data_IF_938800527650
#
_entry.id   IF_938800527650
#
_cell.length_a   1.000
_cell.length_b   1.000
_cell.length_c   1.000
_cell.angle_alpha   90.00
_cell.angle_beta   90.00
_cell.angle_gamma   90.00
#
_symmetry.space_group_name_H-M   'P 1'
#
loop_
_entity.id
_entity.type
_entity.pdbx_description
1 polymer ?
#
# COMPACT_ATOMS: atom_id res chain seq x y z
N UNK A 1 0.83 -2.67 70.75
CA UNK A 1 0.21 -1.50 69.89
C UNK A 1 0.26 -1.51 68.44
N UNK A 2 -0.53 -2.38 67.99
CA UNK A 2 -0.54 -2.60 66.43
C UNK A 2 -0.02 -1.31 65.38
N UNK A 3 0.69 -1.26 64.74
CA UNK A 3 0.74 0.09 63.46
C UNK A 3 0.30 -0.55 62.40
N UNK A 4 -1.06 0.06 62.08
CA UNK A 4 -1.68 -0.40 60.48
C UNK A 4 -0.93 0.32 59.58
N UNK A 5 -0.16 -0.45 58.46
CA UNK A 5 0.37 0.25 57.52
C UNK A 5 -0.93 0.50 56.71
N UNK A 6 -1.28 1.52 56.02
CA UNK A 6 -2.36 1.57 55.24
C UNK A 6 -1.17 1.71 53.80
N UNK A 7 -1.55 0.99 53.46
CA UNK A 7 -1.24 1.13 51.63
C UNK A 7 -1.92 2.05 50.84
N UNK A 8 -1.67 3.03 50.77
CA UNK A 8 -2.41 3.76 49.57
C UNK A 8 -2.02 3.50 48.11
N UNK A 9 -2.73 2.63 47.31
CA UNK A 9 -2.83 2.54 46.16
C UNK A 9 -3.03 3.38 45.57
N UNK A 10 -1.65 4.10 44.76
CA UNK A 10 -1.85 5.13 43.37
C UNK A 10 -2.62 4.48 42.20
N UNK A 11 -3.88 4.77 42.09
CA UNK A 11 -4.06 4.46 40.97
C UNK A 11 -3.56 5.22 39.60
N UNK A 12 -2.80 4.20 39.27
CA UNK A 12 -2.22 4.68 37.48
C UNK A 12 -3.35 5.36 36.42
N UNK A 13 -3.63 5.92 36.33
CA UNK A 13 -4.08 6.52 35.35
C UNK A 13 -3.93 6.67 34.34
N UNK A 14 -4.29 5.04 33.51
CA UNK A 14 -3.53 4.76 31.89
C UNK A 14 -4.08 6.32 31.26
N UNK A 15 -2.97 6.94 30.91
CA UNK A 15 -2.99 8.34 29.79
C UNK A 15 -3.99 7.36 28.71
N UNK A 16 -4.99 7.15 28.12
CA UNK A 16 -5.24 6.78 26.55
C UNK A 16 -4.53 6.89 25.62
N UNK A 17 -3.72 6.63 24.75
CA UNK A 17 -2.86 6.92 23.38
C UNK A 17 -3.68 8.17 23.12
N UNK A 18 -3.27 9.17 22.33
CA UNK A 18 -3.86 10.62 22.10
C UNK A 18 -5.38 9.79 21.14
N UNK A 19 -5.81 10.13 20.26
CA UNK A 19 -6.93 9.47 19.96
C UNK A 19 -6.59 10.61 18.30
N UNK A 20 -6.43 9.64 17.31
CA UNK A 20 -6.43 10.21 15.94
C UNK A 20 -7.52 10.92 15.42
N UNK A 21 -7.26 11.97 15.09
CA UNK A 21 -8.11 13.69 14.68
C UNK A 21 -8.17 14.05 13.41
N UNK A 22 -7.74 12.87 12.45
CA UNK A 22 -7.54 13.32 11.08
C UNK A 22 -6.68 14.54 10.52
N UNK A 23 -6.04 14.63 9.36
CA UNK A 23 -5.04 15.69 8.95
C UNK A 23 -6.21 16.64 8.34
N UNK A 24 -7.54 16.47 8.70
CA UNK A 24 -8.21 17.86 7.97
C UNK A 24 -8.97 18.67 9.25
N UNK A 25 -8.40 18.03 9.93
CA UNK A 25 -8.63 18.49 11.29
C UNK A 25 -7.59 19.94 11.77
N UNK A 26 -6.02 19.95 11.05
CA UNK A 26 -4.94 20.36 10.99
C UNK A 26 -5.23 21.80 10.51
N UNK A 27 -5.68 21.48 9.12
CA UNK A 27 -6.23 22.31 8.19
C UNK A 27 -6.61 23.61 8.21
N UNK A 28 -7.60 23.55 9.26
CA UNK A 28 -8.21 24.69 9.82
C UNK A 28 -7.74 26.01 10.82
N UNK A 29 -6.67 25.28 11.42
CA UNK A 29 -5.80 26.40 11.77
C UNK A 29 -4.16 26.51 11.19
N UNK A 30 -3.61 25.32 10.37
CA UNK A 30 -2.38 25.34 9.59
C UNK A 30 -2.59 25.17 8.24
N UNK A 31 -3.24 26.00 7.76
CA UNK A 31 -3.60 26.21 6.01
C UNK A 31 -2.44 25.95 5.11
N UNK A 32 -1.27 26.73 5.55
CA UNK A 32 -0.23 26.28 4.64
C UNK A 32 0.48 25.23 4.73
N UNK A 33 0.92 25.05 6.20
CA UNK A 33 1.36 23.99 6.53
C UNK A 33 0.79 22.21 5.73
N UNK A 34 -0.80 22.21 6.10
CA UNK A 34 -1.10 21.34 5.77
C UNK A 34 -1.08 21.50 4.14
N UNK A 35 -0.90 22.59 3.48
CA UNK A 35 -1.03 22.29 1.79
C UNK A 35 0.52 21.74 1.61
N UNK A 36 1.38 22.20 2.15
CA UNK A 36 2.78 21.36 1.50
C UNK A 36 2.91 20.14 1.98
N UNK A 37 2.35 20.28 3.14
CA UNK A 37 2.46 18.41 3.72
C UNK A 37 1.23 17.52 2.32
N UNK A 38 0.22 18.03 2.08
CA UNK A 38 -0.76 17.68 1.62
C UNK A 38 0.16 17.01 -0.30
N UNK A 39 0.90 17.90 -0.50
CA UNK A 39 1.99 17.92 -1.86
C UNK A 39 3.34 17.40 -1.72
N UNK A 40 3.14 17.05 -0.36
CA UNK A 40 4.33 15.69 -0.35
C UNK A 40 4.65 14.42 -1.05
N UNK A 41 5.97 14.02 -0.84
CA UNK A 41 5.87 12.57 -1.00
C UNK A 41 5.00 11.84 0.26
N UNK A 42 5.59 12.14 1.23
CA UNK A 42 5.16 11.91 2.76
C UNK A 42 3.40 11.26 2.46
N UNK A 43 2.47 12.32 1.91
CA UNK A 43 1.37 12.81 1.91
C UNK A 43 0.89 11.46 0.82
N UNK A 44 1.91 11.45 -0.22
CA UNK A 44 1.32 10.32 -1.49
C UNK A 44 2.25 8.90 -1.27
N UNK A 45 2.90 8.93 -0.03
CA UNK A 45 3.58 7.45 0.21
C UNK A 45 2.37 6.26 -0.18
N UNK A 46 1.27 6.44 0.19
CA UNK A 46 -0.03 5.12 -0.56
C UNK A 46 -0.90 5.97 -0.81
N UNK A 47 -1.72 5.84 -2.35
CA UNK A 47 -3.00 6.06 -2.28
C UNK A 47 -3.78 5.04 -3.15
N UNK A 48 -5.17 5.01 -3.49
CA UNK A 48 -5.97 3.96 -3.53
C UNK A 48 -5.87 4.16 -5.04
N UNK A 49 -5.33 3.10 -5.75
CA UNK A 49 -5.01 2.96 -7.23
C UNK A 49 -5.87 4.00 -8.22
N UNK A 50 -7.26 3.47 -7.69
CA UNK A 50 -8.09 4.13 -8.80
C UNK A 50 -8.03 5.72 -9.00
N UNK A 51 -7.24 6.07 -7.79
CA UNK A 51 -7.12 7.77 -7.54
C UNK A 51 -5.49 8.10 -7.88
N UNK A 52 -5.06 7.66 -8.84
CA UNK A 52 -3.58 7.85 -9.78
C UNK A 52 -4.06 7.85 -11.22
N UNK A 53 -2.73 8.15 -11.67
CA UNK A 53 -2.50 8.16 -13.16
C UNK A 53 -2.01 6.78 -13.60
N UNK A 54 -1.28 6.08 -12.52
CA UNK A 54 -0.45 4.60 -12.80
C UNK A 54 -1.81 3.75 -13.27
N UNK A 55 -2.79 3.72 -13.53
CA UNK A 55 -3.30 2.74 -14.57
C UNK A 55 -3.09 2.88 -16.10
N UNK A 56 -3.37 4.62 -16.28
CA UNK A 56 -2.63 4.41 -17.69
C UNK A 56 -1.41 4.26 -17.96
N UNK A 57 -0.23 4.65 -17.13
CA UNK A 57 1.37 4.59 -17.34
C UNK A 57 1.17 2.68 -17.55
N UNK A 58 0.69 2.28 -16.86
CA UNK A 58 0.72 0.36 -17.04
C UNK A 58 -0.19 -0.19 -18.33
N UNK A 59 -1.30 0.63 -18.59
CA UNK A 59 -1.86 -0.15 -19.99
C UNK A 59 -1.29 0.14 -21.05
N UNK A 60 -0.35 1.14 -21.16
CA UNK A 60 0.50 1.08 -22.81
C UNK A 60 1.37 0.07 -22.69
N UNK A 61 2.03 -0.58 -21.89
CA UNK A 61 2.92 -1.14 -21.38
C UNK A 61 3.31 -2.79 -22.04
N UNK A 62 3.49 -3.23 -23.16
CA UNK A 62 4.18 -4.19 -23.61
C UNK A 62 4.82 -5.53 -22.77
N UNK A 63 4.04 -6.20 -21.86
CA UNK A 63 5.11 -6.32 -20.88
C UNK A 63 5.00 -8.54 -20.67
N UNK A 64 6.24 -8.74 -21.47
CA UNK A 64 6.66 -9.98 -21.19
C UNK A 64 7.61 -11.08 -20.77
N UNK A 65 7.47 -11.91 -20.27
CA UNK A 65 8.70 -12.95 -19.50
C UNK A 65 8.99 -13.69 -20.58
N UNK A 66 10.08 -14.14 -20.48
CA UNK A 66 10.90 -15.18 -21.15
C UNK A 66 9.94 -16.64 -20.97
N UNK A 67 9.53 -16.64 -20.06
CA UNK A 67 8.48 -17.60 -19.91
C UNK A 67 7.05 -17.95 -20.36
N UNK A 68 7.05 -16.65 -21.31
CA UNK A 68 5.61 -17.41 -22.02
C UNK A 68 4.75 -16.41 -21.37
N UNK A 69 4.99 -15.84 -20.13
CA UNK A 69 3.54 -15.04 -19.26
C UNK A 69 3.58 -13.61 -20.05
N UNK A 70 2.49 -12.98 -19.77
CA UNK A 70 1.98 -11.91 -20.98
C UNK A 70 1.07 -11.18 -19.86
N UNK A 71 1.44 -10.13 -19.25
CA UNK A 71 0.57 -9.00 -18.76
C UNK A 71 -0.14 -8.30 -19.81
N UNK A 72 -1.65 -8.04 -19.15
CA UNK A 72 -2.60 -6.95 -19.96
C UNK A 72 -2.88 -6.52 -18.84
N UNK A 73 -3.01 -4.67 -18.78
CA UNK A 73 -3.09 -3.89 -17.38
C UNK A 73 -4.59 -3.04 -17.96
N UNK A 74 -5.14 -2.72 -17.22
CA UNK A 74 -6.50 -1.99 -17.35
C UNK A 74 -7.30 -0.87 -16.34
N UNK A 75 -7.43 0.49 -16.73
CA UNK A 75 -8.13 0.90 -15.87
C UNK A 75 -9.79 0.27 -15.20
N UNK A 76 -10.09 0.20 -14.10
CA UNK A 76 -11.70 -0.36 -13.52
C UNK A 76 -11.59 0.74 -12.59
N UNK A 77 -13.20 1.06 -12.06
CA UNK A 77 -13.32 2.14 -11.50
C UNK A 77 -12.78 2.18 -10.08
N UNK A 78 -12.54 0.57 -9.32
CA UNK A 78 -11.87 -0.15 -8.16
C UNK A 78 -10.13 0.04 -7.94
N UNK A 79 -10.11 0.14 -8.96
CA UNK A 79 -8.30 0.48 -9.34
C UNK A 79 -7.33 -0.02 -10.77
N UNK A 80 -6.78 -0.93 -10.38
CA UNK A 80 -5.81 -1.41 -11.98
C UNK A 80 -6.20 -2.83 -11.92
N UNK A 81 -6.75 -3.41 -12.82
CA UNK A 81 -7.05 -5.08 -13.44
C UNK A 81 -5.86 -5.23 -13.79
N UNK A 82 -5.19 -6.06 -13.64
CA UNK A 82 -4.13 -6.92 -14.11
C UNK A 82 -5.00 -8.54 -14.77
N UNK A 83 -4.68 -8.63 -15.82
CA UNK A 83 -4.79 -9.89 -16.81
C UNK A 83 -3.40 -10.81 -16.83
N UNK A 84 -2.74 -12.20 -16.50
CA UNK A 84 -1.80 -12.74 -17.04
C UNK A 84 -2.30 -13.76 -17.13
N UNK A 85 -1.34 -13.96 -18.64
CA UNK A 85 -1.73 -15.19 -19.51
C UNK A 85 -0.40 -16.08 -19.47
N UNK A 86 -0.06 -17.25 -19.77
CA UNK A 86 0.61 -18.28 -20.56
C UNK A 86 -0.26 -19.49 -20.99
N UNK A 87 0.13 -19.45 -22.22
CA UNK A 87 -0.82 -20.36 -22.90
C UNK A 87 -2.21 -20.23 -22.86
N UNK A 88 -2.64 -21.20 -22.83
CA UNK A 88 -4.26 -21.27 -22.30
C UNK A 88 -4.55 -21.12 -20.92
N UNK A 89 -3.50 -20.78 -19.65
CA UNK A 89 -3.63 -20.39 -18.76
C UNK A 89 -4.41 -18.52 -18.71
N UNK A 90 -5.03 -18.58 -17.76
CA UNK A 90 -5.42 -17.33 -17.54
C UNK A 90 -5.29 -16.96 -15.94
N UNK A 91 -5.08 -15.52 -15.37
CA UNK A 91 -5.38 -15.27 -13.81
C UNK A 91 -5.72 -13.93 -14.30
N UNK A 92 -6.68 -13.33 -13.42
CA UNK A 92 -7.21 -12.03 -13.04
C UNK A 92 -7.15 -11.39 -11.99
N UNK A 93 -6.88 -10.09 -11.55
CA UNK A 93 -6.68 -9.67 -10.10
C UNK A 93 -6.73 -8.41 -10.39
N UNK A 94 -7.28 -7.97 -9.28
CA UNK A 94 -7.53 -6.35 -9.00
C UNK A 94 -6.08 -6.08 -7.70
N UNK A 95 -5.28 -4.71 -8.81
CA UNK A 95 -4.30 -4.18 -7.75
C UNK A 95 -5.00 -2.75 -7.35
N UNK A 96 -5.54 -2.45 -5.85
CA UNK A 96 -6.19 -1.52 -4.65
C UNK A 96 -5.38 -0.47 -4.56
N UNK A 97 -4.23 -0.55 -4.57
CA UNK A 97 -3.09 0.91 -3.45
C UNK A 97 -2.02 0.71 -4.43
N UNK A 98 -1.22 2.27 -4.53
CA UNK A 98 -0.58 2.65 -4.68
C UNK A 98 0.31 2.93 -4.01
N UNK A 99 1.58 1.61 -3.65
CA UNK A 99 2.66 2.30 -2.42
C UNK A 99 3.82 2.73 -3.04
N UNK A 100 4.11 3.60 -2.51
CA UNK A 100 5.34 4.29 -2.64
C UNK A 100 4.75 6.04 -3.50
N UNK A 101 5.49 7.22 -3.32
CA UNK A 101 5.36 8.43 -3.26
C UNK A 101 4.86 8.29 -5.12
N UNK A 102 6.23 7.62 -5.52
CA UNK A 102 6.51 7.25 -7.11
C UNK A 102 7.18 8.48 -7.43
N UNK A 103 7.78 9.08 -6.51
CA UNK A 103 9.64 9.95 -6.82
C UNK A 103 10.94 8.74 -7.40
N UNK A 104 10.61 7.80 -6.91
CA UNK A 104 11.86 6.75 -7.29
C UNK A 104 10.96 5.63 -8.25
N UNK A 105 9.95 5.06 -7.45
CA UNK A 105 9.30 4.30 -7.89
C UNK A 105 7.52 4.03 -7.09
N UNK A 106 6.46 3.16 -7.75
CA UNK A 106 5.51 2.45 -6.94
C UNK A 106 5.18 1.02 -7.17
N UNK A 107 4.49 0.50 -6.53
CA UNK A 107 4.97 -0.73 -6.48
C UNK A 107 3.08 -0.83 -6.08
N UNK A 108 2.23 -1.61 -7.25
CA UNK A 108 0.64 -1.97 -6.86
C UNK A 108 0.36 -3.28 -6.05
N UNK A 109 -0.36 -2.89 -5.18
CA UNK A 109 -0.21 -4.03 -4.37
C UNK A 109 -2.63 -4.10 -4.34
N UNK A 110 -2.74 -5.25 -4.53
CA UNK A 110 -3.85 -6.10 -4.89
C UNK A 110 -4.44 -6.98 -3.25
N UNK A 111 -5.15 -7.49 -4.26
CA UNK A 111 -5.78 -8.65 -3.22
C UNK A 111 -6.18 -9.69 -4.40
N UNK A 112 -6.21 -11.19 -3.95
CA UNK A 112 -6.53 -12.25 -4.65
C UNK A 112 -6.67 -13.55 -3.70
N UNK A 113 -7.90 -14.37 -3.98
CA UNK A 113 -8.04 -15.03 -2.87
C UNK A 113 -8.47 -14.72 -1.62
N UNK A 114 -8.77 -13.25 -0.94
CA UNK A 114 -8.91 -12.47 -0.07
C UNK A 114 -7.54 -12.52 0.65
N UNK A 115 -6.09 -12.78 0.18
CA UNK A 115 -5.01 -12.38 0.34
C UNK A 115 -4.23 -11.16 -0.35
N UNK A 116 -3.56 -10.12 0.71
CA UNK A 116 -2.92 -8.97 0.22
C UNK A 116 -1.72 -9.68 -0.78
N UNK A 117 -1.83 -9.26 -2.12
CA UNK A 117 -0.43 -9.46 -3.13
C UNK A 117 0.54 -7.68 -3.40
N UNK A 118 1.62 -8.16 -2.93
CA UNK A 118 2.69 -7.29 -3.59
C UNK A 118 2.92 -7.65 -5.57
N UNK A 119 2.46 -6.85 -5.94
CA UNK A 119 2.68 -7.05 -7.45
C UNK A 119 4.01 -7.33 -7.70
N UNK A 120 4.50 -7.89 -8.73
CA UNK A 120 5.66 -8.61 -9.43
C UNK A 120 6.42 -7.53 -10.23
N UNK A 121 5.09 -6.55 -10.77
CA UNK A 121 6.06 -5.17 -11.40
C UNK A 121 5.28 -3.79 -11.09
N UNK A 122 6.27 -3.16 -10.65
CA UNK A 122 6.62 -1.92 -10.03
C UNK A 122 6.89 -0.84 -11.34
N UNK A 123 6.16 0.33 -10.96
CA UNK A 123 6.87 1.57 -11.58
C UNK A 123 7.79 2.42 -11.38
N UNK A 124 8.94 2.08 -12.58
CA UNK A 124 10.34 3.36 -11.81
C UNK A 124 10.47 4.31 -12.45
N UNK A 125 10.70 5.61 -11.52
CA UNK A 125 9.96 7.11 -12.36
C UNK A 125 11.70 7.04 -13.17
N UNK A 126 12.48 7.10 -13.21
CA UNK A 126 14.04 7.13 -13.63
C UNK A 126 14.60 6.64 -15.05
N UNK A 127 13.30 5.09 -15.47
CA UNK A 127 13.41 5.21 -16.54
C UNK A 127 11.97 5.04 -17.53
N UNK A 128 11.08 5.43 -16.72
CA UNK A 128 9.63 5.77 -16.76
C UNK A 128 8.97 4.32 -17.59
N UNK A 129 9.38 3.18 -17.27
CA UNK A 129 8.62 1.94 -17.60
C UNK A 129 8.64 1.07 -16.54
N UNK A 130 7.55 0.45 -16.54
CA UNK A 130 7.18 -0.75 -15.86
C UNK A 130 8.66 -1.80 -15.41
N UNK A 131 8.89 -2.57 -14.11
CA UNK A 131 10.33 -3.45 -14.09
C UNK A 131 9.80 -4.11 -13.41
N UNK A 132 10.26 -4.94 -12.93
CA UNK A 132 10.10 -6.42 -11.68
C UNK A 132 10.57 -5.61 -10.72
N UNK A 133 9.77 -6.01 -9.67
CA UNK A 133 9.22 -5.43 -8.24
C UNK A 133 10.78 -5.77 -7.19
N UNK A 134 11.63 -4.59 -6.99
CA UNK A 134 12.80 -4.80 -5.93
C UNK A 134 12.19 -6.00 -4.91
N UNK A 135 13.35 -6.66 -4.77
CA UNK A 135 13.23 -8.08 -3.39
C UNK A 135 12.61 -9.12 -4.17
N UNK A 136 11.92 -8.86 -5.64
CA UNK A 136 11.12 -10.19 -5.98
C UNK A 136 12.26 -11.48 -6.64
N UNK A 137 11.77 -12.64 -6.98
CA UNK A 137 12.84 -13.41 -7.31
C UNK A 137 13.28 -13.27 -9.05
N UNK A 138 14.30 -13.19 -8.95
CA UNK A 138 14.74 -12.69 -10.71
C UNK A 138 14.51 -13.78 -11.25
N UNK A 139 14.21 -15.36 -10.44
CA UNK A 139 14.03 -15.99 -11.88
C UNK A 139 12.61 -15.54 -12.66
N UNK A 140 12.34 -16.21 -14.26
CA UNK A 140 10.89 -16.20 -14.72
C UNK A 140 10.05 -17.18 -13.82
N UNK A 141 8.73 -16.33 -13.86
CA UNK A 141 7.64 -16.84 -13.38
C UNK A 141 6.92 -18.29 -14.36
N UNK A 142 6.84 -18.65 -13.48
CA UNK A 142 6.31 -20.31 -13.96
C UNK A 142 5.31 -20.50 -14.25
N UNK A 143 4.23 -19.77 -13.53
CA UNK A 143 2.83 -20.00 -13.96
C UNK A 143 2.04 -18.72 -13.73
N UNK A 144 1.04 -18.07 -13.85
CA UNK A 144 0.16 -16.90 -13.97
C UNK A 144 0.01 -16.11 -12.78
N UNK A 145 0.07 -17.46 -11.12
CA UNK A 145 0.06 -17.04 -9.84
C UNK A 145 1.12 -16.35 -9.41
N UNK A 146 2.58 -17.45 -10.02
CA UNK A 146 3.78 -16.93 -9.60
C UNK A 146 4.36 -15.29 -10.40
N UNK A 147 3.84 -15.06 -11.29
CA UNK A 147 4.09 -14.10 -11.84
C UNK A 147 3.11 -13.02 -11.39
N UNK A 148 1.31 -13.15 -10.92
CA UNK A 148 0.83 -12.07 -9.85
C UNK A 148 1.73 -11.23 -8.89
N UNK A 149 2.91 -11.81 -8.07
CA UNK A 149 3.49 -11.44 -7.38
C UNK A 149 3.75 -11.81 -5.58
N UNK A 150 4.17 -11.66 -4.74
CA UNK A 150 4.31 -12.04 -3.56
C UNK A 150 3.16 -12.14 -2.62
N UNK A 151 2.63 -13.24 -2.17
CA UNK A 151 1.66 -12.91 -0.85
C UNK A 151 2.22 -12.33 0.27
N UNK A 152 1.18 -11.97 0.71
CA UNK A 152 1.81 -10.93 2.06
C UNK A 152 0.77 -11.70 3.17
N UNK A 153 1.65 -11.86 4.51
CA UNK A 153 0.87 -12.33 5.69
C UNK A 153 0.48 -10.91 6.09
N UNK A 154 -0.70 -11.35 7.17
CA UNK A 154 -1.31 -10.36 8.06
C UNK A 154 -0.29 -9.36 8.72
N UNK A 155 0.85 -9.74 9.52
CA UNK A 155 1.60 -9.08 9.78
C UNK A 155 2.82 -8.25 9.46
N UNK A 156 2.94 -8.95 7.85
CA UNK A 156 3.76 -8.09 6.80
C UNK A 156 3.36 -7.02 6.26
N UNK A 157 2.05 -7.04 5.56
CA UNK A 157 1.04 -6.42 5.06
C UNK A 157 0.75 -5.17 5.95
N UNK A 158 0.57 -5.45 7.80
CA UNK A 158 -0.10 -4.73 8.29
C UNK A 158 1.35 -3.70 8.90
N UNK A 159 2.38 -4.14 8.76
CA UNK A 159 3.85 -3.46 8.80
C UNK A 159 3.80 -2.34 7.82
N UNK A 160 3.67 -2.84 6.36
CA UNK A 160 3.77 -2.18 5.53
C UNK A 160 2.55 -0.82 5.39
N UNK A 161 1.60 -0.79 5.57
CA UNK A 161 0.44 -0.01 5.85
C UNK A 161 0.82 0.95 6.85
N UNK A 162 1.67 0.37 8.16
CA UNK A 162 2.16 1.03 9.31
C UNK A 162 3.34 2.25 8.92
N UNK A 163 3.73 2.08 7.96
CA UNK A 163 4.92 3.01 7.25
C UNK A 163 4.25 4.03 6.63
N UNK A 164 3.12 3.51 5.63
CA UNK A 164 2.73 4.21 4.77
C UNK A 164 1.25 4.84 4.57
N UNK A 165 0.54 4.68 5.56
CA UNK A 165 -0.78 5.19 6.17
C UNK A 165 -0.80 5.58 7.24
N UNK A 166 -1.50 6.26 7.37
CA UNK A 166 -1.80 7.00 8.95
C UNK A 166 -2.77 6.19 9.70
N UNK A 167 -2.90 6.39 10.98
CA UNK A 167 -3.78 5.42 12.12
C UNK A 167 -3.91 4.10 11.16
N UNK A 168 -2.99 3.38 10.49
CA UNK A 168 -3.36 2.18 10.26
C UNK A 168 -3.51 1.00 10.45
N UNK A 169 -4.89 0.55 10.75
CA UNK A 169 -5.85 -0.69 10.75
C UNK A 169 -5.76 -1.32 9.75
N UNK A 170 -5.35 -1.84 8.80
CA UNK A 170 -6.07 -2.33 7.65
C UNK A 170 -6.66 -3.43 8.04
N UNK A 171 -6.63 -4.24 9.37
CA UNK A 171 -7.41 -5.46 9.36
C UNK A 171 -9.01 -4.92 9.62
N UNK A 172 -8.84 -3.54 10.05
CA UNK A 172 -10.20 -3.05 11.02
C UNK A 172 -10.84 -2.14 9.57
N UNK A 173 -10.12 -1.86 8.23
CA UNK A 173 -10.22 -1.38 7.02
C UNK A 173 -10.41 0.61 7.81
N UNK A 174 -9.92 0.61 9.15
CA UNK A 174 -9.31 1.91 8.98
C UNK A 174 -8.83 2.50 8.86
N UNK A 175 -8.15 3.41 8.45
CA UNK A 175 -6.59 4.34 8.26
C UNK A 175 -6.76 5.58 6.60
N UNK A 176 -5.79 6.26 7.55
CA UNK A 176 -5.50 7.46 6.17
C UNK A 176 -4.38 7.16 4.95
N UNK A 177 -4.70 7.26 3.55
CA UNK A 177 -3.97 6.94 2.85
C UNK A 177 -2.83 7.80 2.78
N UNK A 178 -1.43 7.59 2.83
CA UNK A 178 -0.32 8.59 2.96
C UNK A 178 0.51 8.70 4.35
N UNK A 179 1.43 9.47 4.49
CA UNK A 179 2.15 9.54 6.15
C UNK A 179 1.52 10.73 6.01
N UNK A 180 0.53 11.28 6.94
CA UNK A 180 -0.19 12.31 7.17
C UNK A 180 -0.24 12.73 8.70
N UNK A 181 -0.61 14.34 8.93
CA UNK A 181 -0.79 14.33 10.25
C UNK A 181 -1.61 14.05 11.16
N UNK A 182 -1.84 13.74 12.27
CA UNK A 182 -2.33 13.17 13.60
C UNK A 182 -2.82 13.63 14.26
#
# INVERSE_FOLDING_TARGET
MRRVLLFTMCAASAWGAPEYVGSAACKRCHTEIAGRQESSHHAEALRPMAATDWPERFATADLRERSGIAYRYARVREGLRVTITQGPRTLDALLEWAFGSGAQAMTPVGRYQGAYIEHRISYYRATDHPGRTIGHEGAAAKDPLAALGVKQDAATIGRCFGCHATNARPEQGAMEPGVRCE
#
